data_IF_685601068997
#
_entry.id   IF_685601068997
#
_cell.length_a   1.000
_cell.length_b   1.000
_cell.length_c   1.000
_cell.angle_alpha   90.00
_cell.angle_beta   90.00
_cell.angle_gamma   90.00
#
_symmetry.space_group_name_H-M   'P 1'
#
loop_
_entity.id
_entity.type
_entity.pdbx_description
1 polymer ?
#
# COMPACT_ATOMS: atom_id res chain seq x y z
N UNK A 1 34.99 50.25 26.94
CA UNK A 1 35.47 50.92 25.61
C UNK A 1 36.54 50.07 25.31
N UNK A 2 36.44 49.62 23.88
CA UNK A 2 37.31 48.81 22.85
C UNK A 2 36.25 47.33 22.71
N UNK A 3 35.11 47.13 22.18
CA UNK A 3 35.00 46.21 21.05
C UNK A 3 34.17 46.54 19.98
N UNK A 4 34.45 47.39 18.68
CA UNK A 4 33.88 47.96 18.06
C UNK A 4 34.92 48.29 16.69
N UNK A 5 35.68 47.41 16.23
CA UNK A 5 36.33 47.65 14.67
C UNK A 5 37.16 46.32 14.53
N UNK A 6 36.22 45.51 13.91
CA UNK A 6 36.71 44.24 13.00
C UNK A 6 35.54 43.79 12.49
N UNK A 7 34.93 44.47 11.78
CA UNK A 7 33.77 43.90 10.20
C UNK A 7 33.53 44.64 9.38
N UNK A 8 34.74 45.43 8.95
CA UNK A 8 34.89 46.19 7.55
C UNK A 8 36.29 45.69 6.01
N UNK A 9 36.05 44.21 6.54
CA UNK A 9 36.77 44.19 5.76
C UNK A 9 36.87 42.73 4.85
N UNK A 10 36.22 42.32 4.60
CA UNK A 10 35.42 40.99 3.79
C UNK A 10 34.61 41.44 2.88
N UNK A 11 34.20 42.86 2.61
CA UNK A 11 33.58 42.66 1.13
C UNK A 11 33.47 43.24 -0.21
N UNK A 12 34.63 43.37 -0.22
CA UNK A 12 35.79 44.46 -0.95
C UNK A 12 36.59 43.55 -2.04
N UNK A 13 36.74 42.19 -2.39
CA UNK A 13 37.11 41.70 -3.62
C UNK A 13 36.31 40.22 -4.22
N UNK A 14 34.86 40.75 -4.54
CA UNK A 14 34.22 39.34 -5.42
C UNK A 14 33.55 40.20 -6.74
N UNK A 15 34.01 41.55 -6.29
CA UNK A 15 33.65 42.22 -7.91
C UNK A 15 34.64 42.48 -8.84
N UNK A 16 35.71 41.63 -8.98
CA UNK A 16 36.88 42.09 -10.18
C UNK A 16 37.12 40.93 -11.14
N UNK A 17 36.19 39.47 -11.37
CA UNK A 17 36.50 38.57 -11.82
C UNK A 17 35.54 38.75 -13.22
N UNK A 18 34.35 39.46 -13.23
CA UNK A 18 33.40 39.25 -14.52
C UNK A 18 33.66 40.93 -15.62
N UNK A 19 35.34 40.76 -15.94
CA UNK A 19 35.33 41.53 -17.56
C UNK A 19 36.51 41.32 -17.91
N UNK A 20 36.59 39.56 -19.02
CA UNK A 20 37.50 39.81 -20.17
C UNK A 20 37.75 38.50 -20.72
N UNK A 21 36.46 38.37 -21.93
CA UNK A 21 36.87 37.97 -23.23
C UNK A 21 35.70 37.90 -24.26
N UNK A 22 35.73 38.92 -24.77
CA UNK A 22 35.18 39.08 -26.13
C UNK A 22 36.70 38.77 -26.89
N UNK A 23 36.27 38.39 -28.55
CA UNK A 23 36.86 38.65 -29.72
C UNK A 23 37.87 37.62 -29.76
N UNK A 24 37.54 36.51 -30.54
CA UNK A 24 38.27 36.23 -31.08
C UNK A 24 37.56 35.07 -32.78
N UNK A 25 37.03 35.92 -34.01
CA UNK A 25 36.55 35.63 -35.33
C UNK A 25 37.23 35.14 -36.16
N UNK A 26 37.47 33.72 -36.18
CA UNK A 26 37.70 33.25 -37.84
C UNK A 26 36.97 32.27 -37.99
N UNK A 27 36.59 32.31 -38.96
CA UNK A 27 36.06 31.91 -40.51
C UNK A 27 36.49 30.15 -40.78
N UNK A 28 35.84 29.56 -41.16
CA UNK A 28 35.53 28.24 -41.77
C UNK A 28 34.29 27.75 -42.69
N UNK A 29 34.36 27.79 -44.04
CA UNK A 29 33.95 27.80 -44.96
C UNK A 29 32.26 26.69 -44.64
N UNK A 30 31.37 27.23 -45.76
CA UNK A 30 30.01 26.42 -45.85
C UNK A 30 30.26 25.26 -46.79
N UNK A 31 30.23 23.52 -46.44
CA UNK A 31 29.90 22.64 -47.44
C UNK A 31 28.39 22.61 -47.44
N UNK A 32 27.82 22.79 -48.80
CA UNK A 32 26.22 22.81 -48.35
C UNK A 32 26.04 21.31 -48.46
N UNK A 33 24.62 20.61 -47.52
CA UNK A 33 24.26 19.34 -47.57
C UNK A 33 23.54 18.89 -49.04
N UNK A 34 24.17 17.52 -48.87
CA UNK A 34 23.49 17.38 -50.62
C UNK A 34 22.05 16.36 -50.69
N UNK A 35 21.35 16.47 -51.12
CA UNK A 35 19.86 16.64 -51.28
C UNK A 35 19.67 14.95 -51.60
N UNK A 36 19.05 14.61 -50.30
CA UNK A 36 18.55 13.43 -50.10
C UNK A 36 17.35 12.60 -51.21
N UNK A 37 17.60 11.64 -51.86
CA UNK A 37 16.46 11.72 -52.69
C UNK A 37 15.16 11.60 -52.25
N UNK A 38 13.99 12.19 -52.47
CA UNK A 38 12.77 11.96 -52.63
C UNK A 38 12.19 10.70 -53.09
N UNK A 39 11.65 9.76 -52.48
CA UNK A 39 11.50 8.45 -53.40
C UNK A 39 11.50 7.25 -52.23
N UNK A 40 10.68 7.41 -51.28
CA UNK A 40 9.96 6.11 -50.22
C UNK A 40 8.73 6.47 -49.39
N UNK A 41 8.82 7.90 -49.11
CA UNK A 41 7.74 8.18 -48.01
C UNK A 41 6.25 7.71 -48.37
N UNK A 42 6.11 7.23 -49.16
CA UNK A 42 4.48 6.91 -49.99
C UNK A 42 4.35 5.67 -49.66
N UNK A 43 5.18 4.31 -49.64
CA UNK A 43 5.13 3.49 -49.70
C UNK A 43 5.01 2.78 -48.20
N UNK A 44 5.36 3.51 -47.00
CA UNK A 44 5.22 3.44 -45.75
C UNK A 44 4.44 3.67 -45.08
N UNK A 45 3.60 4.86 -45.63
CA UNK A 45 2.18 5.39 -45.22
C UNK A 45 1.07 4.40 -45.64
N UNK A 46 1.14 3.64 -46.47
CA UNK A 46 0.23 3.21 -47.09
C UNK A 46 0.32 1.57 -46.21
N UNK A 47 1.71 0.87 -46.10
CA UNK A 47 1.63 -0.36 -45.46
C UNK A 47 0.96 -0.07 -43.60
N UNK A 48 1.60 0.94 -43.76
CA UNK A 48 0.89 0.94 -41.92
C UNK A 48 -0.61 1.29 -41.85
N UNK A 49 -1.23 2.45 -42.80
CA UNK A 49 -2.79 1.93 -43.07
C UNK A 49 -3.64 0.74 -43.55
N UNK A 50 -2.52 0.09 -44.24
CA UNK A 50 -3.10 -1.77 -44.22
C UNK A 50 -3.00 -2.50 -43.21
N UNK A 51 -2.00 -2.13 -42.10
CA UNK A 51 -2.03 -2.82 -41.24
C UNK A 51 -3.21 -2.61 -40.04
N UNK A 52 -3.32 -1.21 -40.14
CA UNK A 52 -4.30 -0.31 -39.05
C UNK A 52 -5.71 -1.22 -39.48
N UNK A 53 -6.07 -1.30 -40.80
CA UNK A 53 -7.25 -1.73 -41.28
C UNK A 53 -7.40 -3.26 -41.16
N UNK A 54 -6.67 -4.07 -41.13
CA UNK A 54 -6.77 -5.20 -41.14
C UNK A 54 -6.81 -5.81 -39.55
N UNK A 55 -5.55 -4.88 -38.84
CA UNK A 55 -6.56 -4.92 -37.41
C UNK A 55 -8.22 -4.74 -36.84
N UNK A 56 -8.11 -3.65 -37.28
CA UNK A 56 -9.86 -3.39 -37.21
C UNK A 56 -10.95 -4.10 -37.64
N UNK A 57 -10.55 -5.51 -38.73
CA UNK A 57 -11.72 -6.24 -39.67
C UNK A 57 -11.18 -6.88 -38.40
N UNK A 58 -10.15 -7.93 -37.75
CA UNK A 58 -9.80 -9.02 -37.04
C UNK A 58 -10.73 -9.05 -35.72
N UNK A 59 -10.35 -7.46 -35.07
CA UNK A 59 -11.52 -6.72 -33.59
C UNK A 59 -13.25 -7.35 -34.13
N UNK A 60 -13.20 -6.92 -35.50
CA UNK A 60 -14.90 -6.49 -35.40
C UNK A 60 -15.15 -7.97 -36.22
N UNK A 61 -14.53 -9.24 -36.66
CA UNK A 61 -15.04 -10.55 -36.84
C UNK A 61 -14.78 -11.05 -35.39
N UNK A 62 -14.35 -11.17 -34.75
CA UNK A 62 -13.79 -11.59 -33.29
C UNK A 62 -15.40 -11.27 -32.71
N UNK A 63 -15.12 -9.71 -32.34
CA UNK A 63 -16.95 -9.54 -31.64
C UNK A 63 -18.31 -9.87 -32.40
N UNK A 64 -18.26 -10.02 -33.62
CA UNK A 64 -19.57 -11.00 -34.25
C UNK A 64 -19.40 -12.15 -34.28
N UNK A 65 -18.28 -12.93 -33.90
CA UNK A 65 -18.16 -14.30 -33.81
C UNK A 65 -19.09 -14.23 -32.23
N UNK A 66 -17.99 -13.61 -31.47
CA UNK A 66 -18.40 -13.85 -30.03
C UNK A 66 -19.87 -13.65 -29.86
N UNK A 67 -20.78 -12.55 -30.25
CA UNK A 67 -22.16 -12.11 -30.25
C UNK A 67 -22.65 -13.50 -30.82
N UNK A 68 -22.37 -14.01 -31.95
CA UNK A 68 -23.35 -15.34 -32.56
C UNK A 68 -23.13 -16.66 -31.35
N UNK A 69 -21.65 -16.68 -31.18
CA UNK A 69 -22.09 -18.00 -30.24
C UNK A 69 -22.60 -17.64 -28.43
N UNK A 70 -22.78 -16.27 -28.29
CA UNK A 70 -23.71 -15.57 -27.27
C UNK A 70 -25.25 -15.92 -27.38
N UNK A 71 -25.25 -15.77 -28.42
CA UNK A 71 -27.20 -16.04 -28.87
C UNK A 71 -27.33 -17.74 -28.68
N UNK A 72 -26.00 -18.62 -28.92
CA UNK A 72 -26.35 -20.30 -29.19
C UNK A 72 -26.74 -20.72 -27.52
N UNK A 73 -26.44 -20.29 -26.33
CA UNK A 73 -26.58 -20.26 -25.17
C UNK A 73 -27.88 -20.57 -24.71
N UNK A 74 -28.68 -19.61 -25.11
CA UNK A 74 -29.78 -19.12 -24.57
C UNK A 74 -31.75 -19.87 -25.18
N UNK A 75 -31.46 -20.89 -26.08
CA UNK A 75 -32.88 -21.49 -26.58
C UNK A 75 -32.89 -23.01 -26.04
N UNK A 76 -33.33 -23.48 -25.25
CA UNK A 76 -34.03 -24.63 -25.17
C UNK A 76 -34.98 -24.51 -23.46
N UNK A 77 -36.10 -24.36 -23.83
CA UNK A 77 -37.69 -24.54 -22.87
C UNK A 77 -37.67 -25.72 -23.40
N UNK A 78 -37.83 -26.80 -22.66
CA UNK A 78 -38.36 -28.25 -22.99
C UNK A 78 -39.47 -28.57 -22.35
N UNK A 79 -40.61 -27.97 -22.85
CA UNK A 79 -42.25 -28.36 -22.58
C UNK A 79 -42.76 -29.83 -22.80
N UNK A 80 -42.54 -30.15 -21.37
CA UNK A 80 -43.10 -31.38 -21.16
C UNK A 80 -44.38 -31.35 -20.44
N UNK A 81 -45.29 -32.14 -20.91
CA UNK A 81 -46.68 -32.20 -20.47
C UNK A 81 -46.53 -32.73 -19.13
N UNK A 82 -47.36 -32.75 -18.48
CA UNK A 82 -47.31 -33.92 -17.25
C UNK A 82 -48.49 -35.27 -17.09
N UNK A 83 -48.06 -36.05 -17.10
CA UNK A 83 -48.54 -37.29 -16.75
C UNK A 83 -48.65 -37.96 -15.24
N UNK A 84 -49.71 -38.16 -14.45
CA UNK A 84 -49.43 -38.56 -13.17
C UNK A 84 -48.80 -39.94 -13.17
N UNK A 85 -48.06 -40.14 -12.62
CA UNK A 85 -47.61 -41.49 -11.81
C UNK A 85 -47.08 -41.42 -10.48
N UNK A 86 -47.98 -41.63 -9.87
CA UNK A 86 -47.38 -41.91 -8.25
C UNK A 86 -46.68 -43.14 -8.07
N UNK A 87 -44.87 -42.96 -7.56
CA UNK A 87 -44.39 -43.78 -7.33
C UNK A 87 -43.38 -42.98 -6.10
N UNK A 88 -43.50 -43.29 -4.67
CA UNK A 88 -42.34 -42.65 -3.83
C UNK A 88 -41.50 -43.02 -3.84
N UNK A 89 -40.34 -42.29 -4.22
CA UNK A 89 -38.70 -42.62 -4.50
C UNK A 89 -38.13 -41.46 -3.84
N UNK A 90 -37.74 -41.63 -2.52
CA UNK A 90 -36.95 -40.27 -1.99
C UNK A 90 -35.59 -40.28 -2.30
N UNK A 91 -35.11 -39.39 -3.64
CA UNK A 91 -34.04 -39.26 -3.94
C UNK A 91 -32.59 -38.82 -2.95
N UNK A 92 -32.09 -39.09 -2.38
CA UNK A 92 -31.32 -38.63 -1.24
C UNK A 92 -30.28 -38.24 -2.47
N UNK A 93 -30.44 -36.61 -2.03
CA UNK A 93 -29.76 -35.21 -2.68
C UNK A 93 -28.24 -35.58 -1.84
N UNK A 94 -27.30 -35.97 -2.55
CA UNK A 94 -25.82 -36.19 -1.78
C UNK A 94 -25.21 -34.91 -0.99
N UNK A 95 -25.80 -34.99 0.28
CA UNK A 95 -25.38 -34.37 1.41
C UNK A 95 -23.97 -34.01 0.89
N UNK A 96 -23.81 -32.73 0.30
CA UNK A 96 -22.52 -31.66 0.48
C UNK A 96 -21.69 -31.42 1.37
N UNK A 97 -21.00 -32.59 2.04
CA UNK A 97 -19.91 -32.66 2.96
C UNK A 97 -19.73 -31.53 3.35
N UNK A 98 -20.02 -30.62 3.88
CA UNK A 98 -19.74 -28.91 4.58
C UNK A 98 -18.23 -29.26 5.04
N UNK A 99 -16.94 -28.81 4.06
CA UNK A 99 -15.55 -28.30 4.07
C UNK A 99 -15.96 -27.72 5.50
N UNK A 100 -15.68 -28.65 6.51
CA UNK A 100 -14.96 -27.79 7.89
C UNK A 100 -13.88 -27.46 7.41
N UNK A 101 -13.94 -26.09 7.67
CA UNK A 101 -13.27 -24.64 7.77
C UNK A 101 -12.26 -25.17 8.77
N UNK A 102 -10.76 -25.26 8.39
CA UNK A 102 -10.40 -25.68 9.61
C UNK A 102 -10.22 -24.54 11.04
N UNK A 103 -9.88 -25.13 12.23
CA UNK A 103 -10.14 -24.36 13.21
C UNK A 103 -9.22 -23.01 13.33
N UNK A 104 -9.63 -22.08 13.73
CA UNK A 104 -8.64 -20.92 13.58
C UNK A 104 -7.00 -21.01 14.45
N UNK A 105 -6.40 -20.90 14.03
CA UNK A 105 -4.94 -21.18 14.60
C UNK A 105 -5.06 -20.93 16.22
N UNK A 106 -4.60 -21.47 16.90
CA UNK A 106 -4.57 -21.30 18.45
C UNK A 106 -3.43 -20.46 18.76
N UNK A 107 -3.77 -19.11 19.01
CA UNK A 107 -2.38 -17.95 19.71
C UNK A 107 -1.91 -18.17 20.74
N UNK A 108 -0.57 -19.20 20.93
CA UNK A 108 0.30 -18.87 22.06
C UNK A 108 0.28 -17.48 22.97
N UNK A 109 -0.39 -18.42 24.70
CA UNK A 109 -0.06 -17.29 25.38
C UNK A 109 1.11 -16.92 25.71
N UNK A 110 1.69 -15.56 26.04
CA UNK A 110 2.43 -15.10 27.02
C UNK A 110 2.20 -14.26 28.24
N UNK A 111 3.40 -13.86 28.48
CA UNK A 111 3.34 -12.88 29.83
C UNK A 111 2.88 -11.16 29.16
N UNK A 112 3.60 -11.08 28.13
CA UNK A 112 3.81 -9.76 27.49
C UNK A 112 3.97 -10.37 25.93
N UNK A 113 2.26 -10.18 25.12
CA UNK A 113 2.05 -10.25 23.77
C UNK A 113 2.84 -9.77 23.07
N UNK A 114 3.45 -10.43 21.63
CA UNK A 114 4.22 -9.39 20.50
C UNK A 114 2.96 -9.68 19.45
N UNK A 115 2.93 -8.66 19.19
CA UNK A 115 1.58 -8.11 18.04
C UNK A 115 2.27 -7.44 16.91
N UNK A 116 1.60 -7.57 15.46
CA UNK A 116 2.64 -7.11 14.45
C UNK A 116 1.54 -6.75 13.82
N UNK A 117 0.82 -5.38 13.54
CA UNK A 117 -0.01 -5.11 12.21
C UNK A 117 0.97 -4.38 10.79
N UNK A 118 0.37 -5.41 9.87
CA UNK A 118 1.41 -5.20 8.72
C UNK A 118 0.32 -4.17 8.28
N UNK A 119 1.03 -3.06 7.39
CA UNK A 119 0.01 -2.32 6.35
C UNK A 119 0.74 -1.79 5.49
N UNK A 120 -0.03 -1.22 4.51
CA UNK A 120 0.43 -0.23 3.43
C UNK A 120 -0.28 1.35 3.91
N UNK A 121 0.35 2.49 3.69
CA UNK A 121 -0.03 3.30 4.74
C UNK A 121 -1.05 4.01 3.93
N UNK A 122 -0.90 3.75 2.41
CA UNK A 122 -2.45 4.21 1.84
C UNK A 122 -3.13 3.42 1.27
N UNK A 123 -3.25 2.11 1.84
CA UNK A 123 -4.51 1.19 1.48
C UNK A 123 -5.82 1.16 2.63
N UNK A 124 -6.86 1.37 2.12
CA UNK A 124 -8.29 1.82 2.83
C UNK A 124 -8.71 0.51 3.55
N UNK A 125 -8.13 -0.60 3.67
CA UNK A 125 -8.35 -1.37 5.07
C UNK A 125 -7.17 -1.64 5.62
N UNK A 126 -6.07 -0.85 5.69
CA UNK A 126 -4.72 -1.21 6.22
C UNK A 126 -5.33 -0.05 7.39
N UNK A 127 -5.84 1.32 6.81
CA UNK A 127 -5.88 2.59 7.60
C UNK A 127 -7.08 2.04 8.47
N UNK A 128 -8.37 1.01 7.75
CA UNK A 128 -9.29 0.60 8.78
C UNK A 128 -8.85 -0.07 10.21
N UNK A 129 -8.11 -1.04 9.78
CA UNK A 129 -7.60 -1.85 10.64
C UNK A 129 -6.20 -0.98 12.28
N UNK A 130 -5.89 0.10 11.09
CA UNK A 130 -4.86 1.25 11.95
C UNK A 130 -5.88 2.04 12.46
N UNK A 131 -6.81 1.92 12.43
CA UNK A 131 -7.71 2.93 13.26
C UNK A 131 -8.25 2.24 14.76
N UNK A 132 -8.88 1.20 14.22
CA UNK A 132 -8.81 0.21 15.34
C UNK A 132 -7.51 -0.37 16.58
N UNK A 133 -6.49 -0.56 15.73
CA UNK A 133 -5.38 -0.57 16.25
C UNK A 133 -4.64 0.44 17.24
N UNK A 134 -4.79 1.50 16.51
CA UNK A 134 -4.26 2.87 17.71
C UNK A 134 -4.84 2.75 19.17
N UNK A 135 -5.80 2.23 19.05
CA UNK A 135 -6.96 2.84 20.04
C UNK A 135 -6.72 1.32 21.00
N UNK A 136 -6.13 0.55 20.25
CA UNK A 136 -5.92 -0.81 21.28
C UNK A 136 -4.53 -0.68 22.17
N UNK A 137 -3.75 0.21 21.08
CA UNK A 137 -2.43 0.82 21.44
C UNK A 137 -2.21 1.65 22.84
N UNK A 138 -2.69 2.29 22.41
CA UNK A 138 -2.74 3.57 23.33
C UNK A 138 -3.77 3.20 24.65
N UNK A 139 -4.88 2.32 24.92
CA UNK A 139 -5.39 1.45 25.75
C UNK A 139 -4.24 0.61 26.66
N UNK A 140 -4.04 -0.17 25.66
CA UNK A 140 -3.10 -1.47 26.56
C UNK A 140 -1.40 -0.84 26.80
N UNK A 141 -0.82 0.19 26.35
CA UNK A 141 0.35 0.98 26.11
C UNK A 141 1.66 0.00 26.43
N UNK A 142 2.37 -0.13 27.11
CA UNK A 142 3.45 -1.25 27.14
C UNK A 142 3.10 -2.42 28.30
N UNK A 143 2.16 -2.73 27.84
CA UNK A 143 1.73 -4.60 28.54
C UNK A 143 1.63 -5.33 26.80
N UNK A 144 1.66 -4.69 26.46
CA UNK A 144 2.13 -5.82 24.89
C UNK A 144 2.77 -5.38 24.09
N UNK A 145 3.71 -5.91 23.48
CA UNK A 145 4.64 -5.28 22.46
C UNK A 145 3.90 -5.02 21.14
N UNK A 146 2.83 -3.60 20.47
CA UNK A 146 2.65 -4.05 19.76
C UNK A 146 3.44 -2.84 18.76
N UNK A 147 3.53 -3.15 17.52
CA UNK A 147 4.16 -2.46 16.60
C UNK A 147 3.33 -2.30 14.66
N UNK A 148 3.35 -1.36 13.99
CA UNK A 148 3.42 -1.33 12.48
C UNK A 148 3.96 -1.63 11.98
N UNK A 149 4.61 -2.57 11.19
CA UNK A 149 5.35 -3.27 9.92
C UNK A 149 4.26 -2.69 8.73
N UNK A 150 5.14 -2.96 7.56
CA UNK A 150 5.04 -2.47 6.42
C UNK A 150 4.86 -3.84 5.17
N UNK A 151 4.26 -3.76 4.46
CA UNK A 151 3.80 -4.68 3.43
C UNK A 151 5.00 -4.91 2.67
N UNK A 152 5.74 -5.59 1.96
CA UNK A 152 6.96 -5.92 1.26
C UNK A 152 6.85 -5.31 -0.08
N UNK A 153 5.67 -4.13 -0.62
CA UNK A 153 5.57 -3.88 -1.66
C UNK A 153 4.27 -2.79 -1.37
N UNK A 154 4.56 -1.63 -2.35
CA UNK A 154 3.63 -0.99 -2.09
C UNK A 154 2.60 -0.79 -3.13
N UNK A 155 1.23 -0.21 -3.41
CA UNK A 155 0.10 -0.10 -4.51
C UNK A 155 -0.23 0.75 -4.76
N UNK A 156 0.18 2.32 -3.83
CA UNK A 156 -1.13 3.26 -3.85
C UNK A 156 0.31 4.63 -4.31
N UNK A 157 1.11 4.21 -4.87
CA UNK A 157 2.15 5.05 -5.57
C UNK A 157 3.12 5.39 -4.87
N UNK A 158 4.18 6.92 -5.72
CA UNK A 158 5.32 6.40 -4.79
C UNK A 158 5.24 7.71 -3.31
N UNK A 159 3.87 8.59 -3.26
CA UNK A 159 3.81 8.63 -1.51
C UNK A 159 3.51 7.84 -0.70
N UNK A 160 2.83 6.79 -0.60
CA UNK A 160 3.35 5.26 -0.03
C UNK A 160 4.11 4.95 0.64
N UNK A 161 5.34 4.56 -0.65
CA UNK A 161 6.41 4.33 -0.21
C UNK A 161 7.23 4.95 0.79
N UNK A 162 6.84 6.65 0.62
CA UNK A 162 7.79 7.90 1.03
C UNK A 162 7.44 7.54 2.36
N UNK A 163 5.53 7.73 2.98
CA UNK A 163 5.11 7.65 4.08
C UNK A 163 5.22 6.32 4.66
N UNK A 164 5.58 5.59 4.35
CA UNK A 164 5.90 4.02 4.69
C UNK A 164 7.27 4.08 5.07
N UNK A 165 7.70 4.82 5.03
CA UNK A 165 9.39 5.40 5.48
C UNK A 165 9.15 6.39 7.10
N UNK A 166 8.58 6.81 6.34
CA UNK A 166 7.89 8.14 7.25
C UNK A 166 7.58 7.39 8.53
N UNK A 167 6.88 6.88 8.44
CA UNK A 167 6.30 6.10 9.70
C UNK A 167 7.16 5.00 10.59
N UNK A 168 7.87 4.50 9.37
CA UNK A 168 8.94 3.47 10.16
C UNK A 168 9.51 4.34 11.17
N UNK A 169 10.68 5.50 10.27
CA UNK A 169 11.37 6.34 11.04
C UNK A 169 10.95 7.35 12.34
N UNK A 170 9.46 7.20 12.28
CA UNK A 170 8.66 7.93 13.90
C UNK A 170 8.62 7.03 14.55
N UNK A 171 8.24 5.66 14.28
CA UNK A 171 7.98 4.50 15.78
C UNK A 171 9.33 3.91 16.05
N UNK A 172 10.68 3.92 15.07
CA UNK A 172 11.64 3.54 15.42
C UNK A 172 12.61 4.65 16.30
N UNK A 173 12.73 6.05 15.99
CA UNK A 173 13.26 7.43 16.33
C UNK A 173 12.79 7.85 17.58
N UNK A 174 11.47 8.03 17.54
CA UNK A 174 10.70 9.10 17.97
C UNK A 174 9.27 7.76 18.37
N UNK A 175 9.07 6.64 19.59
CA UNK A 175 8.10 6.22 19.40
C UNK A 175 7.16 6.68 20.71
N UNK A 176 7.71 7.57 21.53
CA UNK A 176 6.80 8.72 21.89
C UNK A 176 5.67 9.56 21.71
N UNK A 177 6.42 10.11 20.26
CA UNK A 177 5.46 10.24 19.11
C UNK A 177 4.09 9.77 18.11
N UNK A 178 4.63 8.13 17.86
CA UNK A 178 4.35 7.83 16.98
C UNK A 178 2.82 7.25 17.26
N UNK A 179 2.91 7.24 18.22
CA UNK A 179 0.86 6.64 18.69
C UNK A 179 -0.17 8.12 18.03
N UNK A 180 0.55 9.36 18.78
CA UNK A 180 -0.11 10.60 18.05
C UNK A 180 -0.22 10.70 16.55
N UNK A 181 1.02 10.28 16.36
CA UNK A 181 1.53 10.80 14.74
C UNK A 181 0.23 9.85 13.82
N UNK A 182 0.38 8.65 13.91
CA UNK A 182 -0.88 8.02 13.84
C UNK A 182 -1.98 8.02 13.83
N UNK A 183 -2.58 8.53 14.84
CA UNK A 183 -4.17 8.91 14.81
C UNK A 183 -4.34 10.18 14.09
N UNK A 184 -3.33 10.77 14.04
CA UNK A 184 -3.30 11.76 12.93
C UNK A 184 -3.52 11.38 11.34
N UNK A 185 -2.52 10.92 11.70
CA UNK A 185 -2.31 10.46 9.82
C UNK A 185 -3.48 9.04 9.11
N UNK A 186 -4.31 8.49 10.20
CA UNK A 186 -5.41 7.48 9.90
C UNK A 186 -6.51 7.85 9.56
N UNK A 187 -6.74 9.68 10.10
CA UNK A 187 -7.61 10.80 9.66
C UNK A 187 -7.15 11.57 8.10
N UNK A 188 -5.88 11.75 8.35
CA UNK A 188 -5.67 12.92 7.23
C UNK A 188 -4.91 12.47 5.97
N UNK A 189 -4.24 10.92 6.12
CA UNK A 189 -2.66 10.98 5.30
C UNK A 189 -2.36 12.23 4.75
N UNK A 190 -1.88 12.80 5.76
CA UNK A 190 -0.82 14.34 5.53
C UNK A 190 0.39 14.02 6.67
N UNK A 191 1.63 13.74 6.15
CA UNK A 191 2.80 13.36 6.96
C UNK A 191 2.89 14.63 7.40
N UNK A 192 3.03 15.72 6.36
CA UNK A 192 3.81 17.39 6.80
C UNK A 192 2.82 17.78 7.90
N UNK A 193 1.42 17.55 8.12
CA UNK A 193 0.84 18.54 8.63
C UNK A 193 0.43 17.72 9.98
N UNK A 194 0.45 16.05 9.94
CA UNK A 194 0.47 15.69 11.35
C UNK A 194 1.58 15.38 12.10
N UNK A 195 3.11 15.73 11.46
CA UNK A 195 4.23 16.01 11.84
C UNK A 195 4.08 17.08 12.46
N UNK A 196 3.66 18.35 12.07
CA UNK A 196 3.83 19.69 12.97
C UNK A 196 2.80 18.93 13.71
N UNK A 197 1.52 19.12 13.72
CA UNK A 197 0.36 18.67 15.28
C UNK A 197 1.13 17.85 16.05
N UNK A 198 2.04 16.98 15.67
CA UNK A 198 2.36 16.07 16.80
C UNK A 198 3.51 16.07 17.73
N UNK A 199 4.32 17.34 17.13
CA UNK A 199 5.69 17.22 17.59
C UNK A 199 6.72 16.39 17.27
N UNK A 200 6.66 15.96 15.95
CA UNK A 200 7.37 15.22 15.75
C UNK A 200 9.10 15.99 14.76
N UNK A 201 9.93 15.33 15.19
CA UNK A 201 11.51 16.21 14.63
C UNK A 201 11.24 15.58 13.58
N UNK A 202 11.48 16.45 12.36
CA UNK A 202 10.95 15.90 10.93
C UNK A 202 12.60 16.13 10.52
N UNK A 203 13.82 16.51 11.22
CA UNK A 203 14.73 16.44 10.53
C UNK A 203 15.31 15.31 11.28
N UNK A 204 15.54 14.42 12.46
CA UNK A 204 15.83 13.52 13.03
C UNK A 204 14.84 12.19 11.39
N UNK A 205 13.67 12.70 11.60
CA UNK A 205 12.73 11.61 10.30
C UNK A 205 13.62 11.33 9.10
N UNK A 206 14.54 12.92 8.50
CA UNK A 206 15.08 12.65 7.04
C UNK A 206 16.00 12.05 7.61
N UNK A 207 16.87 12.20 8.42
CA UNK A 207 18.05 11.36 9.02
C UNK A 207 18.16 9.92 8.74
N UNK A 208 17.16 9.59 9.61
CA UNK A 208 16.60 8.20 9.46
C UNK A 208 15.84 7.71 8.17
N UNK A 209 15.55 8.46 7.38
CA UNK A 209 14.64 8.05 6.22
C UNK A 209 16.36 7.77 5.27
N UNK A 210 17.16 9.05 5.10
CA UNK A 210 18.49 9.22 4.01
C UNK A 210 19.40 7.12 4.24
N UNK A 211 19.02 7.04 5.66
CA UNK A 211 19.76 6.24 5.95
C UNK A 211 19.26 4.92 6.31
N UNK A 212 17.87 4.65 5.99
CA UNK A 212 16.96 3.46 5.49
C UNK A 212 16.77 3.09 4.04
N UNK A 213 16.68 4.53 3.47
CA UNK A 213 16.86 4.45 1.78
C UNK A 213 18.24 3.43 1.19
N UNK A 214 19.45 4.07 2.05
CA UNK A 214 20.59 3.70 1.78
C UNK A 214 20.72 1.79 2.01
N UNK A 215 19.95 1.66 2.93
CA UNK A 215 20.16 0.14 3.99
C UNK A 215 19.43 -0.76 2.86
N UNK A 216 18.31 0.02 2.25
CA UNK A 216 17.04 -1.28 2.14
C UNK A 216 16.89 -0.51 0.65
N UNK A 217 17.28 -0.10 -0.38
CA UNK A 217 17.45 0.84 -1.59
C UNK A 217 16.15 0.91 -2.26
N UNK A 218 15.46 2.12 -1.29
CA UNK A 218 13.62 1.66 -1.93
C UNK A 218 13.47 2.25 -2.78
N UNK A 219 14.74 3.74 -2.78
CA UNK A 219 13.94 4.74 -4.36
C UNK A 219 14.59 3.98 -5.42
N UNK A 220 15.91 3.39 -5.13
CA UNK A 220 16.43 2.37 -6.31
C UNK A 220 15.23 1.12 -7.03
N UNK A 221 14.69 0.91 -5.76
CA UNK A 221 13.52 -0.44 -5.71
C UNK A 221 12.25 0.36 -6.65
N UNK A 222 12.10 1.79 -6.20
CA UNK A 222 11.01 2.23 -6.95
C UNK A 222 11.09 2.91 -8.24
N UNK A 223 12.97 3.37 -8.73
CA UNK A 223 12.98 3.63 -9.88
C UNK A 223 13.43 2.37 -11.20
N UNK A 224 13.68 1.10 -10.41
CA UNK A 224 13.58 0.13 -11.17
C UNK A 224 12.69 -0.48 -11.47
N UNK A 225 11.20 0.06 -12.58
CA UNK A 225 10.06 -0.86 -12.47
C UNK A 225 10.44 -2.49 -12.99
N UNK A 226 11.66 -2.69 -13.63
CA UNK A 226 11.84 -4.02 -13.95
C UNK A 226 11.90 -4.93 -12.86
N UNK A 227 12.29 -4.54 -11.52
CA UNK A 227 12.31 -5.32 -10.06
C UNK A 227 10.69 -5.60 -9.87
N UNK A 228 9.85 -4.57 -9.69
CA UNK A 228 8.30 -5.09 -9.50
C UNK A 228 7.86 -5.89 -9.56
N UNK A 229 6.85 -5.80 -8.37
CA UNK A 229 5.76 -7.61 -8.49
C UNK A 229 5.02 -7.73 -9.40
N UNK A 230 4.91 -8.55 -9.93
CA UNK A 230 4.02 -8.59 -11.00
C UNK A 230 4.10 -7.64 -11.97
N UNK A 231 5.05 -6.51 -12.29
CA UNK A 231 5.22 -5.34 -13.04
C UNK A 231 4.54 -4.26 -12.77
N UNK A 232 3.89 -3.90 -11.52
CA UNK A 232 2.97 -3.18 -11.24
C UNK A 232 3.11 -2.52 -9.63
N UNK A 233 4.04 -3.30 -8.72
CA UNK A 233 4.17 -2.63 -7.71
C UNK A 233 5.68 -2.86 -6.85
N UNK A 234 6.31 -1.65 -6.57
CA UNK A 234 7.22 -1.33 -6.20
C UNK A 234 7.79 -2.19 -5.02
N UNK A 235 8.79 -2.78 -4.53
CA UNK A 235 8.91 -3.63 -3.46
C UNK A 235 9.73 -2.54 -2.58
N UNK A 236 9.10 -3.23 -1.20
CA UNK A 236 9.64 -2.94 -0.02
C UNK A 236 10.08 -3.44 0.84
N UNK A 237 11.50 -2.88 0.86
CA UNK A 237 12.56 -4.22 1.53
C UNK A 237 12.64 -4.02 2.96
N UNK A 238 11.81 -2.97 3.69
CA UNK A 238 12.20 -3.17 5.59
C UNK A 238 12.04 -3.96 6.00
N UNK A 239 10.74 -4.59 5.78
CA UNK A 239 10.17 -5.73 6.41
C UNK A 239 10.08 -7.38 5.58
N UNK A 240 10.88 -7.16 4.89
CA UNK A 240 10.64 -8.34 3.92
C UNK A 240 11.33 -9.53 4.32
N UNK A 241 11.89 -10.11 5.63
CA UNK A 241 11.89 -10.76 6.38
C UNK A 241 11.29 -11.39 7.05
N UNK A 242 10.13 -10.37 8.20
CA UNK A 242 9.18 -10.71 8.97
C UNK A 242 7.96 -11.22 7.54
N UNK A 243 7.84 -10.30 6.55
CA UNK A 243 6.58 -10.61 5.39
C UNK A 243 6.90 -12.13 5.16
N UNK A 244 8.02 -12.43 5.07
CA UNK A 244 8.11 -13.83 4.82
C UNK A 244 8.13 -15.09 5.98
N UNK A 245 8.30 -14.61 6.72
CA UNK A 245 8.65 -15.57 8.28
C UNK A 245 6.99 -15.85 8.34
N UNK A 246 5.98 -14.62 7.89
CA UNK A 246 4.69 -14.78 8.74
C UNK A 246 3.80 -15.04 7.15
N UNK A 247 4.11 -15.31 6.56
CA UNK A 247 3.38 -15.43 4.96
C UNK A 247 2.48 -14.21 4.75
N UNK A 248 3.00 -12.62 4.89
CA UNK A 248 2.87 -11.92 4.85
C UNK A 248 2.32 -11.77 2.96
N UNK A 249 0.76 -11.12 2.80
CA UNK A 249 0.75 -11.27 1.42
C UNK A 249 -0.02 -9.99 1.05
N UNK A 250 -0.57 -8.91 2.09
CA UNK A 250 -1.31 -7.78 2.01
C UNK A 250 -1.61 -7.09 3.04
N UNK A 251 -2.44 -6.27 3.15
CA UNK A 251 -2.43 -4.81 3.79
C UNK A 251 -4.03 -5.03 4.24
N UNK A 252 -4.76 -5.12 5.46
CA UNK A 252 -3.59 -5.34 6.50
C UNK A 252 -3.79 -6.84 6.68
N UNK A 253 -2.63 -6.98 7.40
CA UNK A 253 -2.33 -8.71 8.46
C UNK A 253 -1.91 -8.18 9.62
N UNK A 254 -2.52 -9.04 10.74
CA UNK A 254 -2.19 -9.08 11.86
C UNK A 254 -1.70 -10.37 12.31
N UNK A 255 -0.78 -10.23 13.13
CA UNK A 255 0.64 -11.19 13.57
C UNK A 255 0.41 -11.35 15.46
N UNK A 256 -0.01 -12.21 16.44
CA UNK A 256 -0.48 -12.04 17.21
C UNK A 256 0.73 -13.33 17.98
N UNK A 257 1.73 -13.12 18.94
CA UNK A 257 2.41 -14.02 19.16
C UNK A 257 3.07 -15.17 17.80
N UNK A 258 3.58 -14.74 16.87
CA UNK A 258 3.93 -15.48 16.18
C UNK A 258 3.01 -16.15 14.94
N UNK A 259 1.47 -15.85 15.28
CA UNK A 259 0.51 -16.21 14.15
C UNK A 259 -0.56 -15.64 13.99
N UNK A 260 -0.92 -16.02 12.19
CA UNK A 260 -1.78 -15.08 11.69
C UNK A 260 -3.12 -15.11 12.62
N UNK A 261 -3.81 -13.66 12.42
CA UNK A 261 -5.33 -13.42 13.28
C UNK A 261 -6.15 -12.85 12.27
N UNK A 262 -7.24 -13.70 12.11
CA UNK A 262 -8.07 -12.73 11.68
C UNK A 262 -8.87 -12.27 12.50
N UNK A 263 -8.94 -10.62 12.67
CA UNK A 263 -9.72 -9.41 13.80
C UNK A 263 -10.61 -9.01 12.73
N UNK A 264 -11.57 -8.86 13.48
CA UNK A 264 -13.06 -7.55 12.81
C UNK A 264 -12.38 -6.55 13.41
N UNK A 265 -12.24 -5.39 12.27
CA UNK A 265 -11.82 -4.24 12.33
C UNK A 265 -12.82 -2.84 13.29
N UNK A 266 -12.63 -3.34 14.38
CA UNK A 266 -13.04 -2.17 15.36
C UNK A 266 -12.41 -2.62 16.44
N UNK A 267 -11.76 -1.60 17.38
CA UNK A 267 -11.52 -1.42 18.70
C UNK A 267 -11.17 -2.65 19.74
N UNK A 268 -12.61 -2.62 20.02
CA UNK A 268 -12.51 -3.56 20.84
C UNK A 268 -12.33 -5.33 20.23
N UNK A 269 -12.74 -5.47 19.20
CA UNK A 269 -12.14 -6.36 18.40
C UNK A 269 -10.54 -6.75 18.39
N UNK A 270 -9.62 -5.87 17.96
CA UNK A 270 -8.51 -5.93 18.36
C UNK A 270 -8.30 -6.10 19.76
N UNK A 271 -8.18 -5.44 20.73
CA UNK A 271 -8.28 -5.33 21.86
C UNK A 271 -8.50 -6.99 22.54
N UNK A 272 -9.05 -7.30 22.34
CA UNK A 272 -9.91 -8.34 23.13
C UNK A 272 -9.17 -9.61 22.05
N UNK A 273 -8.74 -9.58 20.82
CA UNK A 273 -7.49 -10.56 19.99
C UNK A 273 -6.31 -10.16 21.16
N UNK A 274 -5.54 -9.52 21.03
CA UNK A 274 -4.42 -9.34 22.21
C UNK A 274 -4.80 -9.63 23.46
N UNK A 275 -5.92 -9.39 24.03
CA UNK A 275 -6.28 -9.32 25.65
C UNK A 275 -5.88 -10.93 25.79
N UNK A 276 -6.65 -11.77 24.91
CA UNK A 276 -7.03 -13.37 24.80
C UNK A 276 -5.64 -13.79 24.42
N UNK A 277 -4.59 -13.26 23.97
CA UNK A 277 -3.01 -13.76 24.15
C UNK A 277 -1.83 -13.57 25.24
N UNK A 278 -2.63 -13.22 26.39
CA UNK A 278 -1.81 -12.84 27.62
C UNK A 278 -2.00 -14.00 28.50
N UNK A 279 -1.15 -14.66 29.07
CA UNK A 279 -1.09 -15.46 29.89
C UNK A 279 -1.97 -15.30 31.18
N UNK A 280 -1.64 -13.92 31.54
CA UNK A 280 -2.94 -13.09 32.98
C UNK A 280 -2.83 -11.56 32.16
N UNK A 281 -3.94 -11.78 31.77
CA UNK A 281 -4.69 -10.38 30.71
C UNK A 281 -4.78 -9.56 32.23
N UNK A 282 -4.29 -8.03 31.58
CA UNK A 282 -4.12 -6.88 33.27
C UNK A 282 -5.54 -6.55 32.82
N UNK A 283 -5.62 -5.61 34.05
CA UNK A 283 -6.67 -4.88 33.97
C UNK A 283 -7.59 -3.96 32.78
N UNK A 284 -6.62 -3.56 32.10
CA UNK A 284 -6.84 -2.66 30.75
C UNK A 284 -8.03 -3.66 29.61
N UNK A 285 -8.01 -4.67 29.76
CA UNK A 285 -8.34 -5.85 29.30
C UNK A 285 -9.96 -5.49 29.37
N UNK A 286 -10.45 -5.19 30.81
CA UNK A 286 -11.71 -5.16 31.14
C UNK A 286 -12.17 -3.57 30.62
N UNK A 287 -11.93 -2.56 30.27
CA UNK A 287 -12.22 -1.41 29.67
C UNK A 287 -13.16 -2.17 27.93
N UNK A 288 -14.27 -1.67 28.15
CA UNK A 288 -14.67 -1.74 26.97
C UNK A 288 -14.71 -0.57 25.87
N UNK A 289 -13.94 -1.00 24.21
CA UNK A 289 -13.54 -0.11 22.93
C UNK A 289 -14.78 -0.05 22.75
N UNK A 290 -14.80 1.09 21.19
CA UNK A 290 -15.38 0.82 20.46
C UNK A 290 -15.79 -0.51 19.35
N UNK A 291 -16.80 -0.73 19.52
CA UNK A 291 -17.51 -2.08 18.93
C UNK A 291 -17.63 -1.98 17.63
N UNK A 292 -17.83 -0.84 16.83
CA UNK A 292 -18.04 -0.89 15.65
C UNK A 292 -17.11 -0.82 14.64
N UNK A 293 -17.48 -1.25 13.36
CA UNK A 293 -16.01 -1.57 13.14
C UNK A 293 -15.65 -0.08 12.33
N UNK A 294 -14.03 0.13 11.80
CA UNK A 294 -14.16 1.95 11.23
C UNK A 294 -14.33 1.61 10.24
N UNK A 295 -14.49 3.17 9.70
CA UNK A 295 -14.57 3.05 7.90
C UNK A 295 -13.37 2.87 7.20
N UNK A 296 -13.52 2.19 6.13
CA UNK A 296 -12.02 2.32 4.99
C UNK A 296 -11.72 3.63 4.52
N UNK A 297 -10.38 3.56 4.58
CA UNK A 297 -9.86 4.39 4.23
C UNK A 297 -9.58 5.69 5.16
N UNK A 298 -9.30 6.56 4.76
CA UNK A 298 -9.03 8.12 6.05
C UNK A 298 -10.34 8.98 6.43
N UNK A 299 -10.13 9.19 7.63
CA UNK A 299 -11.46 9.76 8.30
C UNK A 299 -11.32 10.07 9.88
N UNK A 300 -12.06 10.45 10.12
CA UNK A 300 -12.60 9.91 11.88
C UNK A 300 -12.53 8.90 12.38
N UNK A 301 -11.63 8.51 13.61
CA UNK A 301 -11.41 7.42 14.19
C UNK A 301 -12.79 7.27 15.13
N UNK A 302 -13.22 6.07 14.74
CA UNK A 302 -14.42 5.91 16.11
C UNK A 302 -15.91 6.26 15.01
N UNK A 303 -15.52 6.65 13.69
CA UNK A 303 -16.83 7.06 12.84
C UNK A 303 -17.83 5.56 12.01
N UNK A 304 -16.92 4.30 12.23
CA UNK A 304 -17.54 3.43 11.49
C UNK A 304 -18.84 2.81 12.03
N UNK A 305 -19.96 2.07 11.74
CA UNK A 305 -20.87 1.38 11.54
C UNK A 305 -21.05 0.01 11.98
N UNK A 306 -22.07 -0.73 12.54
CA UNK A 306 -21.71 -2.00 12.93
C UNK A 306 -22.07 -3.01 11.81
N UNK A 307 -22.02 -2.69 10.57
CA UNK A 307 -22.56 -3.68 9.34
C UNK A 307 -21.70 -3.70 8.18
N UNK A 308 -20.09 -4.34 8.30
CA UNK A 308 -18.90 -4.42 7.82
C UNK A 308 -18.27 -5.95 7.50
N UNK A 309 -18.16 -5.75 6.49
CA UNK A 309 -17.11 -7.15 6.09
C UNK A 309 -15.98 -7.36 6.62
N UNK A 310 -15.41 -8.00 7.53
CA UNK A 310 -14.11 -8.44 7.86
C UNK A 310 -12.50 -8.55 6.63
N UNK A 311 -13.41 -9.04 5.02
CA UNK A 311 -12.24 -9.94 4.93
C UNK A 311 -11.74 -8.92 3.16
N UNK A 312 -12.00 -8.16 3.21
CA UNK A 312 -10.95 -7.23 2.39
C UNK A 312 -10.11 -6.45 2.55
N UNK A 313 -9.38 -6.67 2.11
CA UNK A 313 -7.61 -6.08 1.83
C UNK A 313 -6.96 -5.88 1.13
N UNK A 314 -5.57 -4.99 1.00
CA UNK A 314 -5.17 -4.17 -0.23
C UNK A 314 -4.01 -5.90 -0.78
N UNK A 315 -4.13 -6.79 -1.67
CA UNK A 315 -3.10 -7.49 -1.99
C UNK A 315 -2.51 -8.09 -3.29
N UNK A 316 -1.42 -8.55 -3.97
CA UNK A 316 -1.07 -8.77 -4.96
C UNK A 316 -1.37 -10.72 -5.30
#
# INVERSE_FOLDING_TARGET
>A
MIVLAKRKHTQDQEDKHAEKKTVHETGQAHKAPKQAKKGDLFSTCFLQWTIAVLVVLVIISGYWLGYQYGKLSVMTPSTATPTPVTTTQQAQQPTQAAQQTPPPPTVPKTAKPDVKLFIMSYCPYGLQMQKAFVQAQELLGGKANMQVHWVNYAMHGYKEVQDNVHEYCIQKDQPDKFIAFEKCFVEKTDYAACAAATGVDTAKVQTCYDATDTQFGIQAAYDDKSSWLSGRYPKFGIDDALNQQYGVRGSPTMVINGKQVSVARSAEAVKQAICNAFTTPPKECQTTLNTNQEQPGPGPIGSGTTTGAAAAGCGA
#
